data_IF_138949532562
#
_entry.id   IF_138949532562
#
_cell.length_a   1.000
_cell.length_b   1.000
_cell.length_c   1.000
_cell.angle_alpha   90.00
_cell.angle_beta   90.00
_cell.angle_gamma   90.00
#
_symmetry.space_group_name_H-M   'P 1'
#
loop_
_entity.id
_entity.type
_entity.pdbx_description
1 polymer ?
#
# COMPACT_ATOMS: atom_id res chain seq x y z
N UNK A 1 -26.30 -11.35 -21.91
CA UNK A 1 -27.34 -10.07 -22.45
C UNK A 1 -28.34 -9.95 -20.99
N UNK A 2 -28.43 -10.82 -20.94
CA UNK A 2 -29.43 -10.71 -19.59
C UNK A 2 -29.16 -9.59 -18.39
N UNK A 3 -28.28 -9.51 -18.03
CA UNK A 3 -27.77 -8.96 -17.00
C UNK A 3 -27.66 -7.37 -17.52
N UNK A 4 -27.65 -6.81 -18.54
CA UNK A 4 -27.44 -5.92 -19.30
C UNK A 4 -28.92 -5.00 -19.55
N UNK A 5 -29.78 -5.72 -19.48
CA UNK A 5 -31.37 -5.79 -19.65
C UNK A 5 -31.92 -5.50 -18.33
N UNK A 6 -31.36 -5.95 -16.97
CA UNK A 6 -32.11 -6.01 -15.90
C UNK A 6 -31.25 -4.72 -14.90
N UNK A 7 -29.95 -4.09 -15.51
CA UNK A 7 -29.41 -2.70 -15.11
C UNK A 7 -30.55 -1.76 -15.78
N UNK A 8 -30.54 -1.98 -17.17
CA UNK A 8 -31.31 -0.53 -18.00
C UNK A 8 -32.39 -0.18 -17.49
N UNK A 9 -33.32 -1.67 -16.61
CA UNK A 9 -34.61 -1.36 -16.09
C UNK A 9 -34.84 -0.58 -15.20
N UNK A 10 -33.80 -0.95 -14.01
CA UNK A 10 -33.99 -0.51 -12.58
C UNK A 10 -33.54 0.73 -12.85
N UNK A 11 -32.60 1.71 -14.38
CA UNK A 11 -32.01 2.60 -14.38
C UNK A 11 -33.18 3.02 -14.61
N UNK A 12 -34.16 2.87 -15.27
CA UNK A 12 -35.42 3.93 -15.80
C UNK A 12 -36.61 3.91 -14.61
N UNK A 13 -36.34 2.81 -13.86
CA UNK A 13 -37.17 3.40 -12.63
C UNK A 13 -36.87 3.81 -11.50
N UNK A 14 -35.64 4.57 -11.46
CA UNK A 14 -34.46 5.05 -10.88
C UNK A 14 -34.63 6.92 -11.27
N UNK A 15 -34.76 6.81 -12.37
CA UNK A 15 -35.09 8.12 -13.19
C UNK A 15 -36.26 8.41 -12.80
N UNK A 16 -37.53 7.87 -12.52
CA UNK A 16 -39.01 8.50 -12.43
C UNK A 16 -39.28 8.91 -11.25
N UNK A 17 -38.14 8.30 -10.35
CA UNK A 17 -38.39 8.68 -8.67
C UNK A 17 -38.16 9.89 -8.03
N UNK A 18 -36.72 10.41 -8.96
CA UNK A 18 -35.63 11.61 -8.20
C UNK A 18 -35.90 12.88 -8.89
N UNK A 19 -37.53 13.11 -8.66
CA UNK A 19 -38.06 14.52 -8.84
C UNK A 19 -38.18 15.14 -7.71
N UNK A 20 -38.37 14.33 -6.63
CA UNK A 20 -38.44 15.13 -4.95
C UNK A 20 -37.39 14.28 -3.78
N UNK A 21 -36.82 14.88 -2.86
CA UNK A 21 -36.03 14.56 -1.85
C UNK A 21 -34.35 14.43 -2.01
N UNK A 22 -33.61 15.98 -2.01
CA UNK A 22 -31.91 15.32 -1.12
C UNK A 22 -31.99 14.22 -0.26
N UNK A 23 -31.27 13.51 -0.72
CA UNK A 23 -30.80 12.57 0.14
C UNK A 23 -29.32 11.63 -0.56
N UNK A 24 -28.58 12.57 -0.33
CA UNK A 24 -27.13 12.10 -0.43
C UNK A 24 -26.96 10.77 -0.12
N UNK A 25 -26.43 9.43 -0.98
CA UNK A 25 -25.42 8.58 -0.43
C UNK A 25 -25.71 6.87 -1.36
N UNK A 26 -26.41 7.08 -2.02
CA UNK A 26 -26.62 5.75 -3.02
C UNK A 26 -27.42 5.67 -4.28
N UNK A 27 -27.56 7.15 -4.79
CA UNK A 27 -27.78 7.47 -6.13
C UNK A 27 -26.46 7.89 -6.36
N UNK A 28 -25.53 8.25 -5.91
CA UNK A 28 -23.99 8.83 -6.55
C UNK A 28 -23.19 7.66 -7.36
N UNK A 29 -23.57 6.57 -6.43
CA UNK A 29 -23.06 5.46 -7.37
C UNK A 29 -23.78 4.88 -8.50
N UNK A 30 -24.76 5.30 -9.25
CA UNK A 30 -25.64 5.16 -10.07
C UNK A 30 -25.35 5.68 -11.30
N UNK A 31 -24.94 7.35 -10.66
CA UNK A 31 -24.28 8.20 -12.12
C UNK A 31 -22.87 7.94 -12.09
N UNK A 32 -22.40 7.33 -11.45
CA UNK A 32 -21.02 6.99 -11.80
C UNK A 32 -20.97 5.70 -13.05
N UNK A 33 -21.95 4.87 -13.06
CA UNK A 33 -22.63 4.12 -13.63
C UNK A 33 -21.83 4.47 -15.64
N UNK A 34 -22.70 4.96 -15.83
CA UNK A 34 -22.29 6.04 -17.14
C UNK A 34 -21.43 7.19 -17.36
N UNK A 35 -20.92 7.42 -16.59
CA UNK A 35 -19.55 8.30 -16.38
C UNK A 35 -18.61 7.72 -16.86
N UNK A 36 -18.49 6.57 -16.10
CA UNK A 36 -18.22 5.22 -16.50
C UNK A 36 -17.88 4.65 -17.40
N UNK A 37 -18.84 4.73 -18.46
CA UNK A 37 -19.06 4.13 -19.77
C UNK A 37 -18.82 5.25 -20.96
N UNK A 38 -18.68 6.24 -20.57
CA UNK A 38 -18.45 7.52 -21.78
C UNK A 38 -17.00 7.82 -21.62
N UNK A 39 -16.26 7.14 -20.65
CA UNK A 39 -14.60 7.43 -20.24
C UNK A 39 -13.43 6.10 -21.26
N UNK A 40 -14.39 5.03 -21.07
CA UNK A 40 -13.75 4.12 -21.75
C UNK A 40 -13.69 4.30 -23.18
N UNK A 41 -14.43 5.58 -23.88
CA UNK A 41 -14.01 5.69 -25.30
C UNK A 41 -12.72 6.44 -25.40
N UNK A 42 -11.87 6.35 -24.51
CA UNK A 42 -10.71 7.38 -24.22
C UNK A 42 -9.52 6.06 -24.75
N UNK A 43 -9.34 5.48 -25.96
CA UNK A 43 -8.55 4.73 -26.06
C UNK A 43 -6.92 4.84 -25.62
N UNK A 44 -6.70 6.18 -25.45
CA UNK A 44 -5.42 6.77 -25.55
C UNK A 44 -5.50 6.87 -24.19
N UNK A 45 -6.24 6.79 -22.73
CA UNK A 45 -6.25 6.78 -21.66
C UNK A 45 -5.48 5.25 -20.65
N UNK A 46 -6.42 4.84 -21.69
CA UNK A 46 -6.63 3.02 -20.69
C UNK A 46 -4.80 2.61 -22.12
N UNK A 47 -4.17 2.66 -22.54
CA UNK A 47 -3.37 2.46 -23.63
C UNK A 47 -1.93 3.35 -22.21
N UNK A 48 -2.06 4.25 -22.32
CA UNK A 48 -1.05 4.80 -21.73
C UNK A 48 -0.91 4.12 -19.97
N UNK A 49 -1.79 3.89 -19.17
CA UNK A 49 -2.07 3.47 -17.99
C UNK A 49 -1.29 1.77 -18.37
N UNK A 50 -1.69 0.98 -19.22
CA UNK A 50 -1.47 -0.34 -19.52
C UNK A 50 -0.11 -0.45 -19.54
N UNK A 51 0.50 0.66 -20.67
CA UNK A 51 2.17 0.60 -20.76
C UNK A 51 2.75 1.18 -19.61
N UNK A 52 2.27 2.01 -18.51
CA UNK A 52 3.08 2.22 -17.33
C UNK A 52 2.84 1.04 -16.73
N UNK A 53 1.87 0.35 -16.42
CA UNK A 53 1.75 -1.27 -15.69
C UNK A 53 2.77 -1.93 -16.24
N UNK A 54 2.58 -2.16 -17.36
CA UNK A 54 3.44 -3.25 -18.18
C UNK A 54 5.15 -2.92 -17.86
N UNK A 55 5.32 -1.50 -17.90
CA UNK A 55 6.98 -1.05 -17.35
C UNK A 55 7.37 -1.33 -16.21
N UNK A 56 6.55 -1.43 -14.79
CA UNK A 56 6.48 -1.88 -13.67
C UNK A 56 6.79 -3.48 -13.46
N UNK A 57 5.65 -3.91 -13.94
CA UNK A 57 5.69 -5.45 -14.45
C UNK A 57 7.09 -5.70 -14.75
N UNK A 58 7.51 -5.42 -16.46
CA UNK A 58 8.38 -5.75 -16.64
C UNK A 58 10.22 -5.36 -15.56
N UNK A 59 9.68 -4.63 -15.15
CA UNK A 59 11.11 -4.02 -13.98
C UNK A 59 11.06 -5.38 -12.94
N UNK A 60 9.61 -5.65 -12.25
CA UNK A 60 9.84 -6.75 -11.30
C UNK A 60 10.38 -8.16 -11.88
N UNK A 61 9.67 -8.27 -13.16
CA UNK A 61 10.23 -10.08 -13.35
C UNK A 61 11.48 -9.90 -13.98
N UNK A 62 12.16 -8.22 -14.17
CA UNK A 62 13.65 -8.68 -14.60
C UNK A 62 14.45 -8.83 -12.74
N UNK A 63 13.94 -7.96 -11.93
CA UNK A 63 14.39 -7.93 -10.51
C UNK A 63 14.61 -9.66 -9.96
N UNK A 64 13.39 -10.32 -10.65
CA UNK A 64 13.00 -11.00 -10.33
C UNK A 64 14.09 -12.68 -10.86
N UNK A 65 13.97 -12.05 -12.08
CA UNK A 65 15.57 -13.12 -12.69
C UNK A 65 16.78 -12.70 -12.65
N UNK A 66 17.13 -11.19 -12.55
CA UNK A 66 18.60 -10.80 -11.96
C UNK A 66 18.52 -11.55 -10.37
N UNK A 67 17.64 -11.51 -9.66
CA UNK A 67 17.97 -12.31 -8.27
C UNK A 67 18.24 -13.71 -8.11
N UNK A 68 17.97 -14.45 -9.30
CA UNK A 68 18.09 -15.68 -9.41
C UNK A 68 19.24 -16.28 -10.06
N UNK A 69 19.90 -15.32 -10.64
CA UNK A 69 20.94 -15.57 -11.68
C UNK A 69 22.03 -15.41 -11.16
N UNK A 70 22.64 -15.44 -9.83
CA UNK A 70 23.57 -15.13 -9.43
C UNK A 70 24.19 -13.85 -9.24
N UNK A 71 24.01 -12.97 -11.06
CA UNK A 71 25.27 -11.92 -11.33
C UNK A 71 25.29 -10.61 -10.71
N UNK A 72 24.50 -10.36 -9.38
CA UNK A 72 24.14 -9.53 -8.34
C UNK A 72 24.87 -9.74 -6.67
N UNK A 73 25.45 -10.97 -6.79
CA UNK A 73 25.88 -11.50 -5.62
C UNK A 73 24.84 -12.05 -4.66
N UNK A 74 25.06 -12.00 -3.47
CA UNK A 74 24.33 -13.46 -2.55
C UNK A 74 23.03 -13.09 -2.05
N UNK A 75 22.80 -11.49 -1.61
CA UNK A 75 21.41 -10.50 -1.80
C UNK A 75 21.73 -9.32 -1.84
N UNK A 76 20.83 -9.01 -3.39
CA UNK A 76 20.86 -7.85 -4.18
C UNK A 76 19.87 -7.35 -3.52
N UNK A 77 18.79 -7.89 -3.09
CA UNK A 77 17.53 -7.37 -2.76
C UNK A 77 17.78 -6.38 -1.43
N UNK A 78 18.84 -6.54 -0.43
CA UNK A 78 19.11 -6.06 0.36
C UNK A 78 19.93 -4.53 0.49
N UNK A 79 20.68 -4.79 -0.87
CA UNK A 79 21.45 -3.52 -1.13
C UNK A 79 20.52 -2.88 -1.97
N UNK A 80 19.55 -2.89 -3.33
CA UNK A 80 18.64 -2.33 -3.55
C UNK A 80 17.73 -1.55 -2.81
N UNK A 81 17.25 -2.48 -1.24
CA UNK A 81 16.50 -2.36 -0.21
C UNK A 81 17.80 -0.79 0.21
N UNK A 82 18.13 -0.83 0.49
CA UNK A 82 18.85 0.15 1.02
C UNK A 82 18.89 1.35 0.44
N UNK A 83 19.48 1.73 -0.53
CA UNK A 83 19.69 2.42 -1.87
C UNK A 83 17.86 2.98 -1.95
N UNK A 84 17.08 2.54 -1.65
CA UNK A 84 15.60 2.64 -1.99
C UNK A 84 15.41 3.68 -0.30
N UNK A 85 15.42 3.47 0.76
CA UNK A 85 14.89 3.46 2.07
C UNK A 85 15.99 4.63 2.30
N UNK A 86 17.09 4.50 1.91
CA UNK A 86 18.42 5.69 2.67
C UNK A 86 18.30 6.78 1.40
N UNK A 87 17.97 7.02 0.19
CA UNK A 87 18.00 7.97 -1.06
C UNK A 87 16.54 8.08 -1.52
N UNK A 88 16.63 7.13 -2.47
CA UNK A 88 14.86 7.34 -3.59
C UNK A 88 13.89 7.41 -2.75
N UNK A 89 13.44 6.57 -1.47
CA UNK A 89 12.16 6.69 -1.16
C UNK A 89 11.90 8.67 -0.22
N UNK A 90 12.96 8.39 0.32
CA UNK A 90 12.63 9.61 1.19
C UNK A 90 12.92 11.26 0.06
N UNK A 91 13.80 11.39 -0.88
CA UNK A 91 13.59 12.11 -2.18
C UNK A 91 12.48 12.17 -2.68
N UNK A 92 11.89 11.09 -3.25
CA UNK A 92 10.56 11.05 -3.84
C UNK A 92 9.21 11.89 -3.08
N UNK A 93 9.35 11.27 -1.57
CA UNK A 93 8.29 12.19 -0.33
C UNK A 93 8.81 13.31 -0.47
N UNK A 94 9.70 13.79 -0.53
CA UNK A 94 10.36 15.34 -0.20
C UNK A 94 9.62 16.07 -1.89
N UNK A 95 10.01 15.37 -2.72
CA UNK A 95 9.73 16.11 -4.34
C UNK A 95 7.98 16.12 -4.27
N UNK A 96 7.46 15.08 -4.09
CA UNK A 96 5.80 14.84 -3.60
C UNK A 96 5.04 16.16 -2.94
N UNK A 97 6.05 16.25 -2.06
CA UNK A 97 5.37 17.39 -0.74
C UNK A 97 5.79 19.15 -1.40
N UNK A 98 6.76 18.74 -2.16
CA UNK A 98 7.24 20.26 -2.98
C UNK A 98 6.71 20.13 -4.17
N UNK A 99 5.60 19.67 -4.67
CA UNK A 99 5.31 19.61 -5.83
C UNK A 99 3.71 20.16 -6.04
N UNK A 100 2.97 19.55 -4.78
CA UNK A 100 1.73 19.46 -4.31
C UNK A 100 1.01 20.95 -3.14
N UNK A 101 0.30 20.76 -3.16
CA UNK A 101 0.17 21.97 -1.92
C UNK A 101 -1.16 21.13 -0.45
N UNK A 102 -0.83 21.03 0.51
CA UNK A 102 -0.91 20.49 1.54
C UNK A 102 -2.11 21.02 2.08
N UNK A 103 -3.12 20.33 2.26
CA UNK A 103 -4.51 20.68 3.15
C UNK A 103 -4.08 19.50 4.42
N UNK A 104 -4.23 20.62 5.10
CA UNK A 104 -4.66 19.60 6.81
C UNK A 104 -5.67 18.83 7.69
N UNK A 105 -6.58 18.67 6.59
CA UNK A 105 -7.37 17.35 6.34
C UNK A 105 -6.91 16.02 6.10
N UNK A 106 -6.12 16.19 5.00
CA UNK A 106 -5.16 15.05 4.83
C UNK A 106 -4.51 14.58 6.38
N UNK A 107 -4.43 15.07 7.32
CA UNK A 107 -4.04 15.18 8.45
C UNK A 107 -5.01 13.34 9.22
N UNK A 108 -5.82 13.74 8.76
CA UNK A 108 -7.04 12.43 9.16
C UNK A 108 -6.50 11.38 8.74
N UNK A 109 -5.60 11.11 7.78
CA UNK A 109 -5.37 10.06 6.80
C UNK A 109 -4.48 9.29 8.00
N UNK A 110 -3.68 9.81 8.59
CA UNK A 110 -2.54 9.47 9.52
C UNK A 110 -3.05 8.41 10.71
N UNK A 111 -3.93 9.03 11.39
CA UNK A 111 -4.76 7.99 12.08
C UNK A 111 -5.64 6.84 11.10
N UNK A 112 -5.81 7.25 10.70
CA UNK A 112 -6.60 5.77 9.26
C UNK A 112 -5.43 5.08 9.01
N UNK A 113 -4.37 5.30 8.65
CA UNK A 113 -3.23 4.30 7.75
C UNK A 113 -2.85 3.41 8.80
N UNK A 114 -2.83 4.11 10.65
CA UNK A 114 -2.44 3.12 11.48
C UNK A 114 -3.42 2.15 12.00
N UNK A 115 -4.90 2.63 11.90
CA UNK A 115 -6.04 1.98 12.32
C UNK A 115 -6.15 0.88 11.19
N UNK A 116 -5.93 1.23 9.95
CA UNK A 116 -5.84 0.09 8.94
C UNK A 116 -4.66 -0.98 9.11
N UNK A 117 -3.42 -0.76 9.63
CA UNK A 117 -2.27 -1.68 10.09
C UNK A 117 -2.31 -2.35 10.95
N UNK A 118 -3.10 -1.71 12.09
CA UNK A 118 -3.45 -2.14 13.53
C UNK A 118 -4.66 -3.13 13.65
N UNK A 119 -5.80 -2.73 13.12
CA UNK A 119 -6.98 -3.44 13.31
C UNK A 119 -6.81 -4.98 12.59
N UNK A 120 -6.53 -5.35 11.60
CA UNK A 120 -6.56 -6.81 11.33
C UNK A 120 -5.46 -7.61 11.89
N UNK A 121 -3.96 -6.59 12.35
CA UNK A 121 -3.07 -7.36 13.33
C UNK A 121 -3.35 -7.52 14.82
N UNK A 122 -4.51 -7.31 15.26
CA UNK A 122 -5.35 -7.39 16.51
C UNK A 122 -5.92 -8.29 16.72
N UNK A 123 -6.81 -8.22 15.36
CA UNK A 123 -7.97 -9.35 15.06
C UNK A 123 -7.02 -11.13 14.65
N UNK A 124 -5.67 -10.59 14.01
CA UNK A 124 -4.91 -11.87 14.16
C UNK A 124 -3.94 -12.65 15.41
N UNK A 125 -3.96 -11.49 16.51
CA UNK A 125 -3.38 -12.04 17.20
C UNK A 125 -4.37 -12.71 18.12
N UNK A 126 -6.03 -12.11 18.31
CA UNK A 126 -6.78 -13.14 19.00
C UNK A 126 -7.13 -14.11 18.23
N UNK A 127 -7.45 -14.19 16.69
CA UNK A 127 -8.48 -15.08 16.15
C UNK A 127 -7.11 -16.59 16.20
N UNK A 128 -5.57 -16.06 16.15
CA UNK A 128 -4.54 -16.94 16.26
C UNK A 128 -4.08 -17.90 17.51
N UNK A 129 -4.86 -17.37 18.15
CA UNK A 129 -4.01 -17.39 19.79
C UNK A 129 -4.35 -19.10 20.05
N UNK A 130 -4.92 -19.95 19.60
CA UNK A 130 -4.81 -21.34 19.53
C UNK A 130 -3.87 -22.03 18.84
N UNK A 131 -3.54 -21.88 17.79
CA UNK A 131 -2.34 -21.75 16.66
C UNK A 131 -0.62 -21.87 17.55
N UNK A 132 -0.42 -23.24 16.60
CA UNK A 132 1.65 -22.90 16.99
C UNK A 132 1.76 -21.56 17.27
N UNK A 133 2.87 -21.89 17.82
CA UNK A 133 3.46 -20.46 17.97
C UNK A 133 4.23 -19.82 16.33
N UNK A 134 4.92 -21.05 15.64
CA UNK A 134 5.15 -20.02 14.27
C UNK A 134 4.22 -19.86 13.78
N UNK A 135 2.96 -20.68 13.35
CA UNK A 135 1.51 -19.63 12.83
C UNK A 135 1.18 -19.44 13.16
N UNK A 136 1.25 -18.58 14.35
CA UNK A 136 0.33 -17.39 14.94
C UNK A 136 1.64 -16.09 14.61
N UNK A 137 2.67 -16.07 14.72
CA UNK A 137 3.54 -15.40 14.32
C UNK A 137 3.57 -15.33 12.55
N UNK A 138 3.13 -16.11 11.95
CA UNK A 138 3.58 -15.84 10.65
C UNK A 138 1.97 -15.15 10.60
N UNK A 139 0.72 -15.25 11.00
CA UNK A 139 -0.54 -14.78 10.54
C UNK A 139 -0.65 -13.32 11.41
N UNK A 140 0.03 -12.78 12.37
CA UNK A 140 -0.03 -11.87 12.92
C UNK A 140 0.62 -10.90 12.03
N UNK A 141 1.98 -11.31 11.36
CA UNK A 141 2.97 -10.09 10.86
C UNK A 141 2.88 -10.20 9.51
N UNK A 142 1.87 -11.28 8.94
CA UNK A 142 1.78 -10.79 7.22
C UNK A 142 0.51 -10.50 7.04
N UNK A 143 -0.68 -10.32 7.97
CA UNK A 143 -1.66 -9.61 7.70
C UNK A 143 -1.56 -7.98 8.05
N UNK A 144 -0.42 -7.67 8.68
CA UNK A 144 -0.71 -6.37 9.24
C UNK A 144 0.16 -5.60 7.69
N UNK A 145 -0.68 -4.39 7.69
CA UNK A 145 0.12 -3.03 7.03
C UNK A 145 -0.10 -3.19 5.69
N UNK A 146 0.64 -2.39 5.15
CA UNK A 146 0.60 -2.42 3.87
C UNK A 146 2.63 -1.60 3.04
N UNK A 147 2.61 -2.41 1.76
CA UNK A 147 3.91 -1.65 0.87
C UNK A 147 3.75 -0.72 0.73
N UNK A 148 3.43 0.97 0.66
CA UNK A 148 3.25 2.01 0.62
C UNK A 148 4.42 2.34 -0.33
N UNK A 149 5.16 2.92 0.33
CA UNK A 149 7.01 3.22 -0.17
C UNK A 149 7.46 3.02 -1.57
N UNK A 150 7.35 1.62 -1.47
CA UNK A 150 7.96 1.03 -2.72
C UNK A 150 7.30 0.47 -3.71
N UNK A 151 5.55 0.32 -3.33
CA UNK A 151 4.79 -0.12 -4.09
C UNK A 151 3.86 0.90 -4.36
N UNK A 152 3.17 1.37 -3.45
CA UNK A 152 2.19 2.40 -3.62
C UNK A 152 2.53 3.68 -4.25
N UNK A 153 3.40 4.45 -3.74
CA UNK A 153 3.98 5.65 -3.97
C UNK A 153 4.09 5.89 -5.55
N UNK A 154 5.30 4.56 -6.37
CA UNK A 154 5.62 4.75 -7.44
C UNK A 154 4.03 4.54 -8.10
N UNK A 155 3.40 4.01 -7.95
CA UNK A 155 2.21 3.78 -8.65
C UNK A 155 1.67 4.66 -9.18
N UNK A 156 1.63 5.45 -7.45
CA UNK A 156 0.04 6.42 -7.63
C UNK A 156 1.08 7.73 -8.21
N UNK A 157 2.12 7.63 -8.10
CA UNK A 157 3.41 9.22 -8.80
C UNK A 157 3.41 8.63 -9.83
N UNK A 158 3.11 7.71 -10.91
CA UNK A 158 2.91 7.30 -11.87
C UNK A 158 1.81 7.99 -13.31
N UNK A 159 0.49 7.43 -12.40
CA UNK A 159 -1.15 7.52 -12.43
C UNK A 159 -1.70 8.47 -12.03
N UNK A 160 -1.37 9.22 -11.23
CA UNK A 160 -2.32 10.75 -10.70
C UNK A 160 -1.69 11.90 -10.24
N UNK A 161 -1.93 12.69 -10.13
CA UNK A 161 -1.46 14.01 -10.09
C UNK A 161 -0.88 14.03 -8.77
N UNK A 162 0.55 15.07 -7.54
CA UNK A 162 1.46 15.42 -7.42
C UNK A 162 0.20 14.92 -6.02
N UNK A 163 -0.54 15.85 -5.52
CA UNK A 163 -1.64 16.18 -4.31
C UNK A 163 -2.03 14.93 -4.16
N UNK A 164 -1.83 13.69 -4.79
CA UNK A 164 -2.34 12.37 -4.37
C UNK A 164 -1.32 11.53 -3.54
N UNK A 165 -0.11 11.88 -3.97
CA UNK A 165 1.03 11.40 -3.92
C UNK A 165 1.40 11.95 -1.81
N UNK A 166 1.21 13.16 -1.69
CA UNK A 166 0.75 13.58 -0.66
C UNK A 166 -0.06 13.07 0.25
N UNK A 167 -1.20 12.95 -0.21
CA UNK A 167 -2.49 11.69 0.78
C UNK A 167 -1.80 10.44 0.80
N UNK A 168 -1.20 9.94 0.63
CA UNK A 168 -0.38 8.67 0.26
C UNK A 168 0.68 8.55 1.22
N UNK A 169 1.66 10.08 1.28
CA UNK A 169 2.45 9.78 2.32
C UNK A 169 1.84 9.60 3.68
N UNK A 170 1.07 10.54 4.20
CA UNK A 170 -0.66 11.20 5.09
C UNK A 170 -0.77 9.65 5.80
N UNK A 171 -1.10 8.61 4.69
CA UNK A 171 -1.35 7.69 5.75
C UNK A 171 -0.59 6.51 5.42
N UNK A 172 0.82 6.80 4.57
CA UNK A 172 1.95 5.70 5.09
C UNK A 172 2.55 6.41 5.99
N UNK A 173 2.75 7.39 6.83
CA UNK A 173 3.16 7.89 8.22
C UNK A 173 2.50 7.15 9.20
N UNK A 174 1.24 6.73 9.42
CA UNK A 174 0.45 6.02 10.30
C UNK A 174 0.59 4.55 9.87
N UNK A 175 0.35 4.12 8.84
CA UNK A 175 1.27 2.85 8.10
C UNK A 175 2.46 2.02 8.65
N UNK A 176 3.76 3.24 8.42
CA UNK A 176 4.83 3.28 8.99
C UNK A 176 4.80 2.84 10.48
N UNK A 177 4.41 3.32 11.74
CA UNK A 177 4.33 3.08 12.40
C UNK A 177 4.03 1.37 13.11
N UNK A 178 3.23 0.81 12.24
CA UNK A 178 3.41 -0.93 12.64
C UNK A 178 4.52 -1.79 11.51
N UNK A 179 4.84 -0.87 10.42
CA UNK A 179 5.50 -1.51 9.57
C UNK A 179 7.40 -1.18 9.71
N UNK A 180 7.23 -0.11 10.69
CA UNK A 180 9.05 0.01 10.88
C UNK A 180 9.60 -1.13 12.43
N UNK A 181 8.45 -1.31 13.02
CA UNK A 181 8.63 -2.29 14.39
C UNK A 181 7.64 -2.11 15.19
N UNK A 182 6.46 -1.17 15.28
CA UNK A 182 5.56 -1.88 15.64
C UNK A 182 4.68 -3.05 16.06
N UNK A 183 4.76 -3.55 14.60
CA UNK A 183 4.01 -5.36 14.30
C UNK A 183 4.96 -6.37 15.20
N UNK A 184 6.45 -5.79 14.76
CA UNK A 184 7.40 -6.83 15.44
C UNK A 184 7.30 -6.62 16.68
N UNK A 185 7.41 -5.21 17.75
CA UNK A 185 7.42 -5.40 19.08
C UNK A 185 6.35 -6.10 20.09
N UNK A 186 5.40 -5.66 19.32
CA UNK A 186 3.88 -6.43 19.54
C UNK A 186 3.89 -7.84 19.72
N UNK A 187 4.58 -8.63 18.36
CA UNK A 187 4.34 -9.52 18.36
C UNK A 187 5.49 -10.47 19.23
N UNK A 188 6.45 -9.70 19.38
CA UNK A 188 7.94 -10.14 20.75
C UNK A 188 7.25 -10.16 22.01
N UNK A 189 6.51 -9.19 22.47
CA UNK A 189 5.59 -9.29 23.43
C UNK A 189 4.38 -10.52 23.69
N UNK A 190 3.35 -10.90 22.32
CA UNK A 190 2.37 -11.38 22.79
C UNK A 190 2.79 -13.01 22.30
N UNK A 191 3.82 -13.45 21.33
CA UNK A 191 4.50 -14.77 20.99
C UNK A 191 5.86 -15.14 21.09
N UNK A 192 6.82 -13.76 21.93
CA UNK A 192 7.62 -13.90 22.28
C UNK A 192 8.74 -14.04 20.64
N UNK A 193 10.21 -13.76 20.82
CA UNK A 193 10.99 -13.44 19.77
C UNK A 193 12.10 -14.67 19.81
N UNK A 194 12.84 -14.85 18.77
CA UNK A 194 13.91 -15.90 18.36
C UNK A 194 15.27 -15.88 19.35
N UNK A 195 15.07 -14.42 19.52
CA UNK A 195 16.24 -13.96 20.55
C UNK A 195 15.91 -13.61 21.79
N UNK A 196 15.00 -13.72 22.63
CA UNK A 196 14.70 -13.42 24.05
C UNK A 196 13.27 -12.20 23.99
N UNK A 197 13.11 -11.68 25.15
CA UNK A 197 12.08 -10.68 25.53
C UNK A 197 12.56 -9.53 24.71
N UNK A 198 11.75 -8.39 24.55
CA UNK A 198 12.05 -7.24 24.18
C UNK A 198 12.16 -6.59 25.32
N UNK A 199 13.33 -6.11 25.91
CA UNK A 199 12.85 -5.85 27.66
C UNK A 199 12.45 -4.55 27.54
N UNK A 200 12.34 -3.83 26.54
CA UNK A 200 11.83 -2.24 26.21
C UNK A 200 11.12 -1.77 25.33
N UNK A 201 9.84 -2.77 24.92
CA UNK A 201 9.49 -2.50 23.49
C UNK A 201 8.92 -1.39 23.05
N UNK A 202 8.58 -0.64 23.75
CA UNK A 202 7.90 0.96 23.91
C UNK A 202 9.79 1.72 22.61
N UNK A 203 10.49 1.51 23.59
CA UNK A 203 11.98 2.27 23.12
C UNK A 203 12.57 1.74 22.27
N UNK A 204 12.14 0.45 21.96
CA UNK A 204 12.53 -0.50 20.76
C UNK A 204 11.82 0.22 19.37
N UNK A 205 10.38 0.21 19.65
CA UNK A 205 9.60 0.79 18.26
C UNK A 205 10.10 2.48 17.93
N UNK A 206 10.07 3.29 19.16
CA UNK A 206 10.74 4.84 18.96
C UNK A 206 12.16 4.65 18.38
N UNK A 207 12.77 4.17 18.98
CA UNK A 207 13.92 3.95 18.14
C UNK A 207 14.34 3.19 16.44
N UNK A 208 13.09 2.27 16.38
CA UNK A 208 13.15 2.00 15.13
C UNK A 208 13.08 3.09 14.51
N UNK A 209 11.61 3.51 14.59
CA UNK A 209 10.91 5.04 13.83
C UNK A 209 11.84 5.83 13.63
N UNK A 210 13.14 6.77 14.09
CA UNK A 210 13.66 7.77 14.18
C UNK A 210 14.87 7.05 13.48
N UNK A 211 15.05 5.66 13.22
CA UNK A 211 16.21 5.17 12.60
C UNK A 211 15.76 5.06 11.16
N UNK A 212 14.63 5.50 10.51
CA UNK A 212 13.93 5.32 9.56
C UNK A 212 13.52 6.56 8.35
N UNK A 213 14.75 6.68 7.87
CA UNK A 213 15.01 8.10 7.03
C UNK A 213 13.61 8.37 6.38
N UNK A 214 13.03 7.04 5.46
CA UNK A 214 11.11 7.57 5.24
C UNK A 214 11.00 8.01 6.07
N UNK A 215 10.11 7.48 7.29
CA UNK A 215 9.48 8.19 8.33
C UNK A 215 9.78 9.03 8.68
N UNK A 216 11.14 9.50 8.84
CA UNK A 216 11.80 11.01 9.30
C UNK A 216 11.29 12.18 8.25
N UNK A 217 11.82 11.65 7.37
CA UNK A 217 11.17 12.38 5.85
C UNK A 217 9.46 13.02 5.90
N UNK A 218 8.53 11.99 6.44
CA UNK A 218 7.25 12.35 6.80
C UNK A 218 7.24 13.21 7.42
N UNK A 219 7.68 12.60 8.96
CA UNK A 219 7.41 13.80 10.14
C UNK A 219 7.96 15.33 10.08
N UNK A 220 9.31 15.50 9.47
CA UNK A 220 9.85 16.45 9.19
C UNK A 220 8.92 17.32 8.24
N UNK A 221 8.19 17.22 6.83
CA UNK A 221 7.33 17.71 5.65
C UNK A 221 6.08 17.73 6.47
N UNK A 222 5.35 16.35 7.27
CA UNK A 222 4.51 16.91 8.53
C UNK A 222 4.47 18.31 8.92
N UNK A 223 5.05 18.63 9.48
CA UNK A 223 5.72 19.52 10.59
C UNK A 223 5.87 20.58 9.73
N UNK A 224 6.66 21.08 8.59
CA UNK A 224 6.29 22.18 7.84
C UNK A 224 5.26 22.51 7.25
N UNK A 225 4.42 21.02 7.01
CA UNK A 225 3.11 21.75 6.19
C UNK A 225 2.61 22.23 7.30
N UNK A 226 2.08 21.75 8.31
CA UNK A 226 1.10 22.05 9.44
C UNK A 226 1.60 23.51 9.98
N UNK A 227 2.79 23.84 9.70
CA UNK A 227 3.37 25.98 9.98
C UNK A 227 3.02 26.29 8.38
N UNK A 228 2.86 25.80 7.56
CA UNK A 228 2.71 26.11 6.38
C UNK A 228 4.19 26.93 5.84
N UNK A 229 5.12 26.26 6.36
CA UNK A 229 6.70 26.42 6.03
C UNK A 229 6.74 25.59 4.23
N UNK A 230 6.74 26.52 3.18
CA UNK A 230 7.07 26.26 1.85
C UNK A 230 8.51 25.53 2.18
N UNK A 231 8.78 24.23 0.73
CA UNK A 231 9.93 23.78 1.06
C UNK A 231 10.68 24.75 -0.51
N UNK A 232 11.94 24.93 -0.13
CA UNK A 232 12.51 25.64 -0.85
C UNK A 232 13.05 25.16 -2.60
N UNK A 233 12.78 25.51 -3.41
CA UNK A 233 12.52 25.24 -4.95
C UNK A 233 13.62 24.12 -5.21
N UNK A 234 14.79 24.86 -4.52
CA UNK A 234 16.20 24.41 -4.99
C UNK A 234 16.58 22.74 -4.41
N UNK A 235 15.42 22.75 -3.07
CA UNK A 235 15.71 21.52 -2.51
C UNK A 235 14.83 20.85 -3.24
N UNK A 236 13.78 21.23 -3.81
CA UNK A 236 12.67 20.26 -4.67
C UNK A 236 13.57 19.80 -5.77
N UNK A 237 13.92 20.65 -6.59
CA UNK A 237 14.69 20.05 -7.72
C UNK A 237 16.15 19.49 -7.19
N UNK A 238 16.90 19.58 -6.80
CA UNK A 238 18.13 18.52 -6.10
C UNK A 238 17.85 17.39 -5.69
N UNK A 239 15.85 17.28 -5.17
CA UNK A 239 15.56 15.95 -4.90
C UNK A 239 15.19 15.20 -6.19
N UNK A 240 14.85 15.94 -7.39
CA UNK A 240 14.27 15.34 -8.18
C UNK A 240 14.77 14.00 -8.89
N UNK A 241 15.73 14.40 -9.20
CA UNK A 241 16.57 13.60 -9.95
C UNK A 241 16.80 12.11 -9.44
N UNK A 242 16.96 12.01 -7.78
CA UNK A 242 16.73 11.11 -7.07
C UNK A 242 15.56 10.17 -7.09
N UNK A 243 14.16 11.63 -6.75
CA UNK A 243 12.99 11.06 -6.61
C UNK A 243 12.59 10.13 -7.69
N UNK A 244 12.87 10.52 -9.22
CA UNK A 244 12.61 9.86 -10.45
C UNK A 244 13.06 8.58 -10.58
N UNK A 245 14.33 8.18 -9.81
CA UNK A 245 14.78 7.00 -10.07
C UNK A 245 13.92 6.02 -8.64
N UNK A 246 13.33 6.27 -8.26
CA UNK A 246 12.34 5.24 -7.09
C UNK A 246 11.78 4.95 -7.84
N UNK A 247 10.80 4.95 -8.29
CA UNK A 247 9.67 3.79 -9.03
C UNK A 247 10.86 2.62 -10.03
N UNK A 248 11.29 3.15 -10.49
CA UNK A 248 12.45 1.91 -10.95
C UNK A 248 13.33 1.24 -9.86
N UNK A 249 14.10 1.35 -9.28
CA UNK A 249 15.26 1.04 -7.85
C UNK A 249 13.83 0.43 -6.92
N UNK A 250 12.67 1.06 -6.38
CA UNK A 250 11.69 -0.24 -5.70
C UNK A 250 10.90 -1.55 -6.52
N UNK A 251 10.79 -0.79 -7.60
CA UNK A 251 10.17 -2.19 -8.42
C UNK A 251 10.95 -3.43 -8.83
N UNK A 252 12.12 -2.90 -8.86
CA UNK A 252 13.38 -3.65 -9.10
C UNK A 252 13.45 -4.33 -8.03
N UNK A 253 13.82 -3.63 -6.47
CA UNK A 253 13.90 -4.15 -5.44
C UNK A 253 12.46 -5.49 -5.07
N UNK A 254 11.44 -4.92 -5.09
CA UNK A 254 10.50 -6.04 -5.15
C UNK A 254 10.86 -7.26 -6.00
N UNK A 255 10.98 -7.11 -7.23
CA UNK A 255 11.28 -8.81 -7.80
C UNK A 255 12.65 -9.08 -7.22
N UNK A 256 13.46 -8.63 -6.96
CA UNK A 256 15.06 -9.13 -5.99
C UNK A 256 14.15 -9.99 -5.04
N UNK A 257 13.42 -9.39 -4.40
CA UNK A 257 12.74 -9.91 -2.85
C UNK A 257 11.82 -11.02 -3.18
N UNK A 258 11.05 -11.29 -4.27
CA UNK A 258 10.18 -12.14 -4.51
C UNK A 258 11.25 -13.51 -4.42
N UNK A 259 10.38 -14.29 -3.45
CA UNK A 259 11.01 -15.66 -3.28
C UNK A 259 9.61 -16.79 -3.55
N UNK A 260 9.79 -17.46 -4.77
CA UNK A 260 9.13 -18.25 -4.67
C UNK A 260 9.02 -19.51 -4.47
N UNK A 261 8.84 -20.29 -3.13
CA UNK A 261 9.08 -21.42 -2.56
C UNK A 261 8.21 -22.17 -2.76
N UNK A 262 8.42 -23.67 -3.28
CA UNK A 262 7.23 -25.17 -3.22
C UNK A 262 6.67 -25.10 -1.93
N UNK A 263 5.18 -24.58 -1.53
CA UNK A 263 4.70 -24.14 -0.65
C UNK A 263 3.83 -25.62 0.02
N UNK A 264 3.55 -26.47 -1.06
CA UNK A 264 2.73 -28.15 -0.26
C UNK A 264 1.98 -27.67 0.56
N UNK A 265 1.76 -28.35 1.58
CA UNK A 265 0.98 -28.65 2.11
C UNK A 265 0.39 -26.66 3.19
N UNK A 266 1.36 -25.84 3.22
CA UNK A 266 1.31 -24.86 3.86
C UNK A 266 0.49 -23.45 2.95
N UNK A 267 0.12 -24.46 1.36
CA UNK A 267 -0.21 -23.12 0.92
C UNK A 267 -1.62 -22.83 1.63
N UNK A 268 -2.83 -23.95 2.48
CA UNK A 268 -3.62 -23.35 2.75
C UNK A 268 -3.32 -21.46 3.78
N UNK A 269 -2.43 -21.67 4.60
CA UNK A 269 -1.96 -21.09 5.38
C UNK A 269 -2.18 -19.14 4.78
N UNK A 270 -1.22 -19.55 3.11
CA UNK A 270 -1.15 -18.91 2.51
C UNK A 270 -2.06 -17.96 2.01
N UNK A 271 -3.66 -18.71 1.72
CA UNK A 271 -4.66 -18.47 0.97
C UNK A 271 -5.37 -18.23 2.03
N UNK A 272 -5.63 -18.28 3.56
CA UNK A 272 -6.28 -17.42 4.68
C UNK A 272 -5.61 -16.17 4.90
N UNK A 273 -4.32 -15.88 4.74
CA UNK A 273 -4.09 -14.68 4.70
C UNK A 273 -4.25 -13.95 3.90
N UNK A 274 -4.26 -14.22 2.17
CA UNK A 274 -4.46 -13.66 1.23
C UNK A 274 -5.98 -13.15 1.41
N UNK A 275 -7.39 -14.03 1.75
CA UNK A 275 -8.33 -14.01 2.07
C UNK A 275 -8.76 -13.20 2.77
N UNK A 276 -8.15 -13.08 4.22
CA UNK A 276 -8.46 -12.02 5.25
C UNK A 276 -8.14 -10.70 4.74
N UNK A 277 -6.75 -10.56 4.45
CA UNK A 277 -6.41 -9.32 3.98
C UNK A 277 -7.27 -9.02 2.97
N UNK A 278 -7.80 -9.75 2.01
CA UNK A 278 -9.16 -9.05 1.00
C UNK A 278 -9.91 -9.07 1.94
N UNK A 279 -10.32 -9.27 2.86
CA UNK A 279 -12.03 -9.27 3.44
C UNK A 279 -11.65 -7.81 3.91
N UNK A 280 -10.52 -7.53 4.84
CA UNK A 280 -10.56 -6.30 5.30
C UNK A 280 -9.72 -5.30 4.65
N UNK A 281 -9.26 -4.81 3.04
CA UNK A 281 -9.40 -4.51 2.23
C UNK A 281 -10.41 -3.95 1.50
N UNK A 282 -11.69 -4.70 1.34
CA UNK A 282 -13.14 -5.16 1.14
C UNK A 282 -13.66 -3.61 1.89
N UNK A 283 -13.69 -4.14 3.57
CA UNK A 283 -14.41 -3.82 4.45
C UNK A 283 -14.02 -2.34 4.57
N UNK A 284 -12.57 -1.60 4.51
CA UNK A 284 -12.14 -0.58 4.99
C UNK A 284 -12.16 0.03 3.53
N UNK A 285 -12.15 0.03 2.22
CA UNK A 285 -12.47 0.47 0.90
C UNK A 285 -13.95 0.97 1.43
N UNK A 286 -15.40 0.18 1.91
CA UNK A 286 -16.42 0.75 1.64
C UNK A 286 -16.37 1.51 3.16
N UNK A 287 -15.50 1.67 4.38
CA UNK A 287 -15.70 2.50 5.29
C UNK A 287 -15.09 4.07 4.57
N UNK A 288 -14.26 3.93 3.92
CA UNK A 288 -13.53 5.03 2.93
C UNK A 288 -14.76 5.82 2.08
N UNK A 289 -15.08 4.83 1.33
CA UNK A 289 -15.95 5.26 0.80
C UNK A 289 -17.34 6.21 0.94
N UNK A 290 -17.96 5.20 2.21
CA UNK A 290 -18.83 6.15 2.93
C UNK A 290 -18.69 7.04 3.90
N UNK A 291 -17.36 7.00 4.32
CA UNK A 291 -17.71 8.06 5.92
C UNK A 291 -16.52 8.85 5.45
N UNK A 292 -15.70 8.71 4.47
CA UNK A 292 -14.23 9.54 4.70
C UNK A 292 -14.82 10.89 4.39
N UNK A 293 -14.36 12.29 4.90
CA UNK A 293 -14.85 13.66 3.92
C UNK A 293 -14.19 14.26 3.17
N UNK A 294 -13.57 12.97 2.13
CA UNK A 294 -12.50 13.66 1.26
C UNK A 294 -12.91 13.75 -0.34
N UNK A 295 -12.53 14.19 -1.02
CA UNK A 295 -13.26 14.39 -2.64
C UNK A 295 -12.94 12.87 -3.19
N UNK A 296 -13.48 12.12 -4.09
CA UNK A 296 -13.64 11.01 -4.70
C UNK A 296 -11.74 10.36 -5.29
N UNK A 297 -11.08 11.14 -5.66
CA UNK A 297 -9.85 10.79 -5.97
C UNK A 297 -8.69 10.75 -5.07
N UNK A 298 -8.81 11.43 -3.41
CA UNK A 298 -8.40 10.90 -2.29
C UNK A 298 -8.86 9.82 -1.90
N UNK A 299 -10.13 9.56 -2.08
CA UNK A 299 -10.60 8.19 -1.17
C UNK A 299 -10.26 7.32 -2.16
N UNK A 300 -10.54 7.15 -3.94
CA UNK A 300 -9.66 6.08 -4.79
C UNK A 300 -8.40 5.47 -4.38
N UNK A 301 -7.69 6.82 -4.05
CA UNK A 301 -5.81 6.73 -3.89
C UNK A 301 -6.05 5.87 -2.86
N UNK A 302 -7.03 6.27 -1.32
CA UNK A 302 -6.98 5.52 -0.20
C UNK A 302 -6.84 4.25 -0.23
N UNK A 303 -7.89 3.66 -1.21
CA UNK A 303 -8.73 2.54 -1.82
C UNK A 303 -7.25 1.62 -2.55
N UNK A 304 -6.78 2.13 -3.03
CA UNK A 304 -5.32 1.55 -4.18
C UNK A 304 -5.01 1.22 -2.94
N UNK A 305 -4.51 1.83 -1.98
CA UNK A 305 -3.39 2.10 -0.93
C UNK A 305 -3.80 0.42 0.04
N UNK A 306 -5.14 0.56 0.31
CA UNK A 306 -5.74 -0.53 0.86
C UNK A 306 -5.52 -2.12 0.37
N UNK A 307 -5.35 -1.96 -1.11
CA UNK A 307 -5.03 -3.30 -1.99
C UNK A 307 -3.06 -3.28 -2.07
N UNK A 308 -2.45 -2.39 -1.51
CA UNK A 308 -1.37 -2.58 -1.31
C UNK A 308 -0.56 -3.87 -1.10
N UNK A 309 0.11 -4.22 -1.72
CA UNK A 309 1.27 -5.73 -0.69
C UNK A 309 1.16 -5.34 0.82
N UNK A 310 2.08 -7.20 1.04
CA UNK A 310 1.96 -7.22 2.25
C UNK A 310 3.24 -6.22 2.57
N UNK A 311 3.92 -5.60 3.42
CA UNK A 311 5.27 -5.24 4.12
C UNK A 311 6.41 -6.09 3.58
N UNK A 312 7.31 -5.27 2.99
CA UNK A 312 8.51 -5.99 2.76
C UNK A 312 9.20 -6.32 3.83
N UNK A 313 9.10 -5.91 4.88
CA UNK A 313 9.86 -6.15 5.97
C UNK A 313 8.66 -7.61 6.97
N UNK A 314 7.79 -8.02 6.15
CA UNK A 314 6.84 -9.63 7.08
C UNK A 314 7.57 -10.00 7.31
N UNK A 315 8.80 -11.03 6.31
CA UNK A 315 9.47 -12.01 6.29
C UNK A 315 10.69 -12.13 7.17
N UNK A 316 11.17 -11.02 6.98
CA UNK A 316 12.38 -10.45 8.08
C UNK A 316 11.70 -10.43 9.41
N UNK A 317 10.78 -9.67 9.74
CA UNK A 317 9.62 -9.98 11.08
C UNK A 317 9.57 -11.00 11.64
N UNK A 318 8.94 -12.10 10.88
CA UNK A 318 8.63 -13.35 10.53
C UNK A 318 9.81 -14.55 11.51
N UNK A 319 10.40 -14.37 10.64
CA UNK A 319 12.10 -14.66 10.65
C UNK A 319 12.51 -14.46 12.23
N UNK A 320 12.82 -13.50 12.46
CA UNK A 320 13.05 -12.51 13.74
C UNK A 320 12.25 -13.22 14.98
N UNK A 321 10.91 -13.67 14.77
CA UNK A 321 10.20 -14.10 15.90
C UNK A 321 10.17 -15.22 15.48
N UNK A 322 11.01 -16.00 14.95
CA UNK A 322 10.86 -17.72 14.96
C UNK A 322 9.61 -18.19 14.14
N UNK A 323 8.90 -17.60 13.07
CA UNK A 323 7.82 -17.88 12.05
C UNK A 323 8.57 -18.37 10.55
N UNK A 324 8.03 -19.09 10.06
CA UNK A 324 7.86 -19.35 8.96
C UNK A 324 8.79 -18.43 7.82
N UNK A 325 9.95 -17.51 7.31
CA UNK A 325 10.42 -16.83 6.68
C UNK A 325 10.04 -16.85 4.93
N UNK A 326 10.28 -18.34 4.70
CA UNK A 326 9.42 -18.77 3.29
C UNK A 326 8.58 -18.74 3.10
N UNK A 327 7.92 -18.79 4.01
CA UNK A 327 5.96 -18.79 3.93
C UNK A 327 5.64 -17.76 3.84
N UNK A 328 6.11 -16.68 4.35
CA UNK A 328 5.99 -15.28 4.95
C UNK A 328 6.38 -14.52 3.42
N UNK A 329 7.43 -15.29 2.81
CA UNK A 329 8.01 -14.45 1.15
C UNK A 329 7.71 -14.59 0.04
N UNK A 330 6.92 -15.93 0.20
CA UNK A 330 5.42 -16.19 -0.74
C UNK A 330 4.26 -15.48 -0.84
N UNK A 331 3.66 -15.66 0.31
CA UNK A 331 2.88 -14.82 0.83
C UNK A 331 2.79 -13.30 0.00
N UNK A 332 4.09 -12.56 0.75
CA UNK A 332 4.63 -11.06 0.33
C UNK A 332 4.26 -11.40 -1.27
N UNK A 333 5.05 -12.19 -2.02
CA UNK A 333 5.05 -12.09 -3.44
C UNK A 333 4.23 -12.43 -4.49
N UNK A 334 2.94 -13.05 -3.58
CA UNK A 334 1.26 -13.27 -3.86
C UNK A 334 0.91 -11.98 -3.94
N UNK A 335 0.89 -11.12 -2.67
CA UNK A 335 0.17 -10.43 -2.67
C UNK A 335 0.32 -9.15 -3.52
N UNK A 336 1.97 -9.26 -4.12
CA UNK A 336 2.76 -7.79 -5.33
C UNK A 336 1.53 -8.10 -6.51
N UNK A 337 1.66 -9.39 -7.19
CA UNK A 337 0.55 -9.84 -7.56
C UNK A 337 -0.58 -9.13 -8.16
N UNK A 338 -1.34 -9.48 -6.69
CA UNK A 338 -2.61 -9.49 -6.37
C UNK A 338 -2.66 -7.81 -6.40
N UNK A 339 -1.59 -7.34 -6.02
CA UNK A 339 -1.81 -5.31 -5.64
C UNK A 339 -1.83 -4.68 -7.22
N UNK A 340 -1.01 -5.13 -8.34
CA UNK A 340 -1.22 -5.03 -9.66
C UNK A 340 -2.55 -5.16 -10.48
N UNK A 341 -2.91 -6.34 -10.17
CA UNK A 341 -4.17 -6.52 -11.08
C UNK A 341 -4.96 -5.52 -10.19
N UNK A 342 -5.46 -5.48 -9.14
CA UNK A 342 -6.28 -4.93 -8.71
C UNK A 342 -6.45 -3.25 -8.73
N UNK A 343 -5.47 -2.60 -8.61
CA UNK A 343 -4.84 -1.78 -8.23
C UNK A 343 -4.82 -1.43 -9.74
N UNK A 344 -4.75 -1.91 -11.02
CA UNK A 344 -5.24 -1.42 -12.27
C UNK A 344 -6.14 -1.70 -12.74
N UNK A 345 -7.16 -2.82 -12.33
CA UNK A 345 -8.57 -2.61 -12.50
C UNK A 345 -9.14 -1.15 -11.55
N UNK A 346 -9.01 -1.16 -10.64
CA UNK A 346 -9.70 0.02 -9.83
C UNK A 346 -9.44 1.62 -10.86
N UNK A 347 -8.14 1.74 -11.45
CA UNK A 347 -7.63 2.80 -12.19
C UNK A 347 -8.26 2.42 -13.44
N UNK A 348 -8.41 1.52 -14.16
CA UNK A 348 -9.35 1.22 -15.66
C UNK A 348 -10.75 1.41 -15.26
N UNK A 349 -11.10 0.82 -14.27
CA UNK A 349 -12.41 0.79 -14.04
C UNK A 349 -13.41 2.59 -13.87
N UNK A 350 -12.11 3.15 -13.37
CA UNK A 350 -12.92 4.51 -12.92
C UNK A 350 -11.81 5.60 -14.13
N UNK A 351 -11.68 5.35 -14.81
CA UNK A 351 -11.03 6.23 -15.65
C UNK A 351 -10.51 7.56 -15.54
N UNK A 352 -9.73 7.25 -14.13
CA UNK A 352 -8.92 8.18 -13.40
C UNK A 352 -7.05 7.53 -13.91
N UNK A 353 -7.03 8.45 -14.92
CA UNK A 353 -5.58 8.31 -15.19
C UNK A 353 -5.16 9.94 -15.61
N UNK A 354 -4.03 10.34 -14.96
CA UNK A 354 -3.98 11.73 -15.57
C UNK A 354 -2.41 11.93 -16.81
#
# INVERSE_FOLDING_TARGET
>A
CALANIAARCWLIAQQRVGERRSCGVLDCFAWGNWLFSRIEGGDVVEGVLIKVAAFVAIIVAGYCAGRSNSFGKRPGEVVSKIVFTFTLPCSVVHAFGSAQFTPQLLVLVPIGLACAFVPYVVAAIVSRRCERGDRVFYMLNICGFNIGCFALPYVQALFSPEMAVALCMFDAGNAMMMTGGAYALTGLIAGTGKGPIEQPLKFVVKRLFSSLPFDAYLVLIILAVFDIQIPQQVVAFTEPIANANAFCAMLMLGLMIGFTSAGAKLKKVAIILGARALFSIAFCMLTLAFLPFDFMTKLVVCILLWAPASAMGPTFTLWCGGDEKLAGLSNGITIVEAIVIATAIVLATGVAA
#
